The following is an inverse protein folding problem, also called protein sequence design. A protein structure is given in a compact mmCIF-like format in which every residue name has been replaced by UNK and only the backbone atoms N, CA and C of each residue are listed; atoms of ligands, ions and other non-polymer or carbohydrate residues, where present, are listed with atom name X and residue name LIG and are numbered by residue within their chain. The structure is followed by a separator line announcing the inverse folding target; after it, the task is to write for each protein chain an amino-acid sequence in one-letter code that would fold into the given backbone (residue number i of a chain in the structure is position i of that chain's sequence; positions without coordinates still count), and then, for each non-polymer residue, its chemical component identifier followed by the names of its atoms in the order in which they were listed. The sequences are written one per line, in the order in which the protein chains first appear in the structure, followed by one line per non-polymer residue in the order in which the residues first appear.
data_IF_146702529879
#
_entry.id   IF_146702529879
#
_cell.length_a   1.000
_cell.length_b   1.000
_cell.length_c   1.000
_cell.angle_alpha   90.00
_cell.angle_beta   90.00
_cell.angle_gamma   90.00
#
_symmetry.space_group_name_H-M   'P 1'
#
loop_
_entity.id
_entity.type
_entity.pdbx_description
1 polymer ?
#
# COMPACT_ATOMS: atom_id res chain seq x y z
N UNK A 1 6.73 -13.06 5.07
CA UNK A 1 7.53 -12.44 3.70
C UNK A 1 6.00 -11.14 2.94
N UNK A 2 6.65 -10.33 2.44
CA UNK A 2 5.91 -9.19 2.09
C UNK A 2 6.50 -9.04 0.44
N UNK A 3 5.08 -9.52 -0.48
CA UNK A 3 5.13 -9.45 -1.93
C UNK A 3 4.29 -8.23 -2.49
N UNK A 4 5.13 -7.35 -3.64
CA UNK A 4 4.02 -6.83 -4.28
C UNK A 4 3.65 -7.34 -5.47
N UNK A 5 2.45 -6.94 -5.91
CA UNK A 5 1.51 -7.64 -7.03
C UNK A 5 2.81 -6.15 -8.36
N UNK A 6 2.98 -6.61 -9.16
CA UNK A 6 3.93 -6.18 -10.33
C UNK A 6 3.12 -4.56 -10.99
N UNK A 7 2.02 -4.47 -10.27
CA UNK A 7 1.50 -3.04 -10.98
C UNK A 7 1.80 -2.47 -9.70
N UNK A 8 1.07 -2.23 -8.64
CA UNK A 8 1.58 -2.03 -7.51
C UNK A 8 2.95 -1.31 -7.03
N UNK A 9 3.98 -2.12 -7.30
CA UNK A 9 5.32 -1.57 -7.21
C UNK A 9 5.33 -0.67 -7.82
N UNK A 10 5.26 -0.85 -9.39
CA UNK A 10 5.52 0.23 -10.26
C UNK A 10 4.85 1.54 -10.13
N UNK A 11 3.35 1.88 -9.29
CA UNK A 11 2.56 2.72 -8.67
C UNK A 11 3.33 3.08 -8.02
N UNK A 12 3.81 2.66 -6.79
CA UNK A 12 4.60 2.93 -5.70
C UNK A 12 5.82 4.12 -6.51
N UNK A 13 6.59 3.09 -7.45
CA UNK A 13 7.77 3.92 -7.77
C UNK A 13 7.49 5.19 -8.31
N UNK A 14 6.36 5.47 -9.26
CA UNK A 14 5.55 6.35 -9.88
C UNK A 14 5.50 7.32 -8.71
N UNK A 15 4.98 7.08 -7.97
CA UNK A 15 4.60 7.96 -6.67
C UNK A 15 5.72 8.96 -6.22
N UNK A 16 6.78 7.63 -6.10
CA UNK A 16 7.99 8.32 -5.21
C UNK A 16 8.16 9.35 -6.46
N UNK A 17 8.79 9.05 -7.30
CA UNK A 17 9.02 10.19 -8.18
C UNK A 17 8.34 11.34 -8.48
N UNK A 18 7.20 11.28 -8.45
CA UNK A 18 6.56 11.98 -8.62
C UNK A 18 6.22 13.19 -7.00
N UNK A 19 6.49 12.52 -5.73
CA UNK A 19 6.87 13.57 -5.29
C UNK A 19 8.07 14.18 -4.78
N UNK A 20 9.32 13.31 -5.21
CA UNK A 20 10.79 13.81 -5.48
C UNK A 20 10.53 14.96 -6.44
N UNK A 21 9.68 15.24 -7.49
CA UNK A 21 9.87 16.44 -8.42
C UNK A 21 9.17 17.38 -7.94
N UNK A 22 8.30 16.95 -7.40
CA UNK A 22 7.89 18.48 -6.63
C UNK A 22 8.15 19.27 -5.37
N UNK A 23 8.75 18.28 -4.79
CA UNK A 23 9.87 18.52 -3.68
C UNK A 23 10.70 17.90 -3.04
N UNK A 24 12.26 18.41 -3.04
CA UNK A 24 13.32 17.19 -3.02
C UNK A 24 12.86 17.02 -1.24
N UNK A 25 13.02 15.32 -1.47
CA UNK A 25 13.41 14.70 0.20
C UNK A 25 11.85 14.18 0.08
N UNK A 26 11.05 14.57 -1.11
CA UNK A 26 9.76 14.06 -0.24
C UNK A 26 8.68 12.77 -0.56
N UNK A 27 9.69 12.35 -1.43
CA UNK A 27 9.24 11.02 -2.26
C UNK A 27 10.17 10.09 -0.82
N UNK A 28 10.90 10.40 -0.62
CA UNK A 28 12.44 9.30 0.24
C UNK A 28 11.14 9.18 1.59
N UNK A 29 10.49 10.67 1.96
CA UNK A 29 9.63 10.52 3.19
C UNK A 29 8.42 9.39 2.75
N UNK A 30 7.83 9.64 1.21
CA UNK A 30 6.48 8.67 0.90
C UNK A 30 7.19 7.32 1.14
N UNK A 31 8.32 7.05 0.81
CA UNK A 31 8.85 5.60 0.87
C UNK A 31 8.86 5.13 2.34
N UNK A 32 9.30 5.92 2.94
CA UNK A 32 9.63 5.78 4.63
C UNK A 32 8.31 5.55 4.91
N UNK A 33 7.31 6.01 4.83
CA UNK A 33 6.19 6.22 5.64
C UNK A 33 5.28 4.85 5.08
N UNK A 34 5.40 4.31 3.66
CA UNK A 34 4.87 3.11 3.45
C UNK A 34 5.66 1.72 4.02
N UNK A 35 6.79 2.34 4.17
CA UNK A 35 7.85 1.17 4.98
C UNK A 35 7.22 0.58 6.35
N UNK A 36 6.90 1.87 6.56
CA UNK A 36 6.37 1.76 8.30
C UNK A 36 4.91 0.55 8.42
N UNK A 37 4.78 1.47 7.45
CA UNK A 37 2.96 0.79 7.13
C UNK A 37 2.99 -0.69 7.36
N UNK A 38 3.71 -1.06 6.06
CA UNK A 38 4.18 -2.47 5.90
C UNK A 38 4.83 -2.88 7.11
N UNK A 39 5.50 -2.71 7.81
CA UNK A 39 6.26 -3.00 9.25
C UNK A 39 5.35 -3.24 10.30
N UNK A 40 3.99 -2.16 10.34
CA UNK A 40 3.31 -2.88 11.03
C UNK A 40 2.02 -3.65 10.99
N UNK A 41 1.68 -3.83 9.11
CA UNK A 41 0.99 -4.77 8.66
C UNK A 41 1.80 -6.26 8.98
N UNK A 42 3.30 -6.38 8.87
CA UNK A 42 3.59 -7.33 9.23
C UNK A 42 3.59 -7.77 10.41
N UNK A 43 3.76 -6.92 11.30
CA UNK A 43 3.62 -7.69 12.74
C UNK A 43 2.15 -8.04 13.30
N UNK A 44 0.96 -7.33 13.05
CA UNK A 44 -0.32 -7.79 12.83
C UNK A 44 -1.44 -7.87 11.87
N UNK A 45 -1.47 -8.55 10.94
CA UNK A 45 -1.68 -8.70 9.27
C UNK A 45 -3.06 -8.40 9.69
N UNK A 46 -3.90 -9.30 10.66
CA UNK A 46 -5.41 -9.39 10.85
C UNK A 46 -5.78 -8.58 11.42
N UNK A 47 -5.10 -6.97 12.13
CA UNK A 47 -5.78 -6.51 12.52
C UNK A 47 -6.17 -5.46 12.10
N UNK A 48 -6.01 -5.20 10.99
CA UNK A 48 -6.49 -4.18 10.16
C UNK A 48 -8.04 -4.26 9.65
N UNK A 49 -8.65 -3.80 8.99
CA UNK A 49 -9.77 -3.95 9.18
C UNK A 49 -10.21 -3.98 7.18
N UNK A 50 -11.49 -5.39 7.26
CA UNK A 50 -11.17 -5.26 5.53
C UNK A 50 -11.83 -4.38 5.16
N UNK A 51 -11.28 -4.17 3.80
CA UNK A 51 -11.82 -3.04 2.88
C UNK A 51 -13.14 -3.47 1.96
N UNK A 52 -12.62 -4.99 1.24
CA UNK A 52 -13.74 -5.52 0.84
C UNK A 52 -13.68 -6.82 1.33
N UNK A 53 -14.78 -7.32 1.68
CA UNK A 53 -15.29 -9.01 1.99
C UNK A 53 -14.42 -9.75 0.95
N UNK A 54 -13.98 -10.96 0.91
CA UNK A 54 -14.16 -11.40 2.22
C UNK A 54 -12.53 -11.31 2.96
N UNK A 55 -12.07 -10.65 2.46
CA UNK A 55 -10.18 -10.57 2.59
C UNK A 55 -9.36 -9.51 2.36
N UNK A 56 -9.98 -8.93 1.64
CA UNK A 56 -8.91 -7.75 1.14
C UNK A 56 -9.16 -6.47 1.98
N UNK A 57 -8.09 -6.02 3.19
CA UNK A 57 -7.59 -5.06 4.18
C UNK A 57 -6.81 -4.23 3.40
N UNK A 58 -6.60 -2.94 4.37
CA UNK A 58 -6.07 -2.04 3.91
C UNK A 58 -5.63 -1.70 5.57
N UNK A 59 -4.46 -0.71 5.66
CA UNK A 59 -4.04 0.09 6.27
C UNK A 59 -3.60 1.52 6.01
N UNK A 60 -4.06 2.47 6.70
CA UNK A 60 -3.71 3.64 6.42
C UNK A 60 -1.83 4.05 6.38
N UNK A 61 -1.67 5.26 5.16
CA UNK A 61 -0.29 5.41 5.49
C UNK A 61 -0.31 6.63 5.99
N UNK A 62 0.77 7.07 7.30
CA UNK A 62 0.82 8.41 8.08
C UNK A 62 0.78 9.41 7.32
N UNK A 63 0.20 10.73 7.65
CA UNK A 63 0.94 11.59 7.16
C UNK A 63 0.64 11.79 5.69
N UNK A 64 -0.04 10.72 4.43
CA UNK A 64 0.30 10.46 3.54
C UNK A 64 -1.69 10.47 2.88
N UNK A 65 -1.70 10.82 1.89
CA UNK A 65 -3.54 10.28 1.77
C UNK A 65 -3.69 8.88 0.90
N UNK A 66 -3.01 8.03 1.69
CA UNK A 66 -2.69 6.83 0.96
C UNK A 66 -3.06 5.26 1.57
N UNK A 67 -3.40 4.21 1.26
CA UNK A 67 -3.77 3.15 1.82
C UNK A 67 -3.04 2.31 1.28
N UNK A 68 -2.45 1.31 2.18
CA UNK A 68 -1.64 -0.39 1.36
C UNK A 68 -2.80 -1.11 1.43
N UNK A 69 -3.14 -1.63 0.56
CA UNK A 69 -4.53 -2.49 0.00
C UNK A 69 -3.90 -4.12 0.16
N UNK A 70 -3.81 -5.11 1.07
CA UNK A 70 -3.30 -6.58 1.24
C UNK A 70 -4.69 -7.80 1.55
N UNK A 71 -3.61 -8.60 0.84
CA UNK A 71 -4.53 -10.14 1.13
C UNK A 71 -3.42 -10.32 1.63
N UNK A 72 -3.54 -11.71 2.81
CA UNK A 72 -3.21 -12.72 3.16
C UNK A 72 -3.30 -14.02 2.51
N UNK A 73 -1.98 -14.66 2.41
CA UNK A 73 -1.94 -15.68 1.14
C UNK A 73 -1.02 -16.60 2.11
N UNK A 74 -1.03 -17.31 2.92
CA UNK A 74 -0.48 -18.61 3.34
C UNK A 74 0.55 -18.01 4.46
N UNK A 75 -0.08 -17.27 4.91
CA UNK A 75 0.92 -16.33 6.01
C UNK A 75 2.03 -15.31 5.58
N UNK A 76 2.01 -14.91 4.43
CA UNK A 76 2.59 -14.08 3.71
C UNK A 76 1.58 -12.90 3.37
N UNK A 77 2.07 -11.80 2.88
CA UNK A 77 1.63 -10.85 2.61
C UNK A 77 1.70 -10.33 0.93
N UNK A 78 0.24 -9.72 0.38
CA UNK A 78 0.55 -9.91 -0.88
C UNK A 78 -0.29 -8.52 -1.12
N UNK A 79 0.61 -7.28 -1.37
CA UNK A 79 0.78 -6.03 -1.56
C UNK A 79 -0.14 -5.74 -2.71
N UNK A 80 -1.68 -5.09 -2.48
CA UNK A 80 -2.40 -5.68 -3.98
C UNK A 80 -2.22 -3.59 -4.62
N UNK A 81 -2.13 -2.93 -3.94
CA UNK A 81 -2.06 -1.43 -4.08
C UNK A 81 -1.54 -0.63 -3.35
N UNK A 82 -0.88 0.47 -3.63
CA UNK A 82 -0.61 1.85 -2.59
C UNK A 82 -1.79 2.68 -3.26
N UNK A 83 -2.78 2.85 -2.87
CA UNK A 83 -3.95 3.42 -3.24
C UNK A 83 -3.96 4.77 -2.88
N UNK A 84 -3.86 6.01 -3.49
CA UNK A 84 -3.93 7.64 -3.11
C UNK A 84 -5.64 7.31 -2.80
N UNK A 85 -5.94 8.43 -2.10
CA UNK A 85 -7.34 8.68 -1.28
C UNK A 85 -8.07 8.79 -2.73
N UNK A 86 -7.76 9.81 -3.60
CA UNK A 86 -8.71 10.41 -4.74
C UNK A 86 -8.60 8.82 -5.89
N UNK A 87 -7.86 8.01 -6.11
CA UNK A 87 -8.15 7.19 -7.05
C UNK A 87 -9.44 6.32 -6.90
N UNK A 88 -9.69 6.15 -8.12
CA UNK A 88 -11.45 5.02 -8.15
C UNK A 88 -11.08 3.98 -7.34
N UNK A 89 -12.18 3.55 -6.25
CA UNK A 89 -12.23 2.31 -5.23
C UNK A 89 -12.28 1.37 -6.07
N UNK A 90 -11.65 0.14 -5.65
CA UNK A 90 -11.33 -1.03 -6.46
C UNK A 90 -10.76 -1.24 -7.73
N UNK A 91 -10.11 -0.49 -8.21
CA UNK A 91 -9.12 -0.26 -8.94
C UNK A 91 -8.55 -1.09 -9.23
N UNK A 92 -7.82 -1.78 -8.06
CA UNK A 92 -7.10 -2.92 -7.83
C UNK A 92 -7.66 -4.11 -7.91
N UNK A 93 -8.92 -4.30 -7.04
CA UNK A 93 -9.53 -5.54 -7.14
C UNK A 93 -9.06 -6.82 -7.97
N UNK A 94 -8.87 -6.61 -9.50
CA UNK A 94 -8.66 -7.64 -10.26
C UNK A 94 -7.08 -8.09 -10.13
N UNK A 95 -6.08 -7.68 -9.39
CA UNK A 95 -5.08 -7.79 -9.03
C UNK A 95 -4.83 -8.90 -7.87
N UNK A 96 -6.13 -8.89 -7.40
CA UNK A 96 -6.00 -10.07 -6.98
C UNK A 96 -5.69 -12.01 -6.97
#
# INVERSE_FOLDING_TARGET
MIRFRPAAARELADDVAYYDRDYEGRGHRFSDAVDRTLGLIATLPEAYPLLYEPEIRSAKVARFPYRVVYVIVGGDIDVLAVAHARRRPGYWRRRR
#
